data_IF_941933324497
#
_entry.id   IF_941933324497
#
_cell.length_a   1.000
_cell.length_b   1.000
_cell.length_c   1.000
_cell.angle_alpha   90.00
_cell.angle_beta   90.00
_cell.angle_gamma   90.00
#
_symmetry.space_group_name_H-M   'P 1'
#
loop_
_entity.id
_entity.type
_entity.pdbx_description
1 polymer ?
#
# COMPACT_ATOMS: atom_id res chain seq x y z
N UNK A 1 1.17 1.40 -39.28
CA UNK A 1 2.55 1.81 -38.43
C UNK A 1 2.79 3.34 -38.07
N UNK A 2 2.76 3.85 -36.91
CA UNK A 2 2.86 4.93 -36.85
C UNK A 2 4.42 5.44 -36.07
N UNK A 3 5.08 6.69 -36.16
CA UNK A 3 6.30 6.55 -35.91
C UNK A 3 6.90 8.14 -35.90
N UNK A 4 7.24 8.77 -34.16
CA UNK A 4 7.53 9.82 -33.78
C UNK A 4 6.40 10.62 -33.57
N UNK A 5 5.03 10.41 -33.43
CA UNK A 5 3.89 11.12 -33.15
C UNK A 5 4.14 11.60 -31.80
N UNK A 6 3.71 13.46 -31.75
CA UNK A 6 3.39 13.96 -30.51
C UNK A 6 2.10 13.65 -30.07
N UNK A 7 1.17 13.54 -29.27
CA UNK A 7 0.43 13.46 -28.25
C UNK A 7 -0.05 14.48 -26.98
N UNK A 8 -0.18 16.08 -27.65
CA UNK A 8 -0.34 16.92 -26.68
C UNK A 8 -1.36 16.67 -26.01
N UNK A 9 -1.80 17.52 -24.68
CA UNK A 9 -3.12 17.80 -24.35
C UNK A 9 -4.26 17.72 -24.88
N UNK A 10 -5.53 16.54 -24.56
CA UNK A 10 -6.46 16.69 -25.29
C UNK A 10 -6.42 15.86 -26.42
N UNK A 11 -5.24 15.38 -26.83
CA UNK A 11 -5.40 14.22 -27.84
C UNK A 11 -4.92 12.57 -27.84
N UNK A 12 -5.17 11.88 -28.58
CA UNK A 12 -5.46 10.33 -28.67
C UNK A 12 -4.64 10.25 -29.54
N UNK A 13 -3.98 8.87 -28.84
CA UNK A 13 -3.50 7.95 -30.41
C UNK A 13 -3.93 6.79 -29.71
N UNK A 14 -4.64 5.70 -30.78
CA UNK A 14 -4.84 4.15 -30.07
C UNK A 14 -4.47 3.52 -31.05
N UNK A 15 -3.83 2.50 -30.77
CA UNK A 15 -2.42 2.08 -31.64
C UNK A 15 -3.27 0.69 -31.47
N UNK A 16 -4.40 0.30 -32.51
CA UNK A 16 -5.12 -0.83 -32.63
C UNK A 16 -4.32 -2.03 -32.81
N UNK A 17 -4.91 -3.43 -32.28
CA UNK A 17 -4.87 -4.73 -33.12
C UNK A 17 -3.79 -4.62 -34.01
N UNK A 18 -2.48 -5.40 -34.20
CA UNK A 18 -2.28 -5.65 -35.42
C UNK A 18 -0.98 -4.40 -35.78
N UNK A 19 -1.12 -3.00 -35.01
CA UNK A 19 -0.66 -1.96 -35.72
C UNK A 19 0.16 -2.16 -34.28
N UNK A 20 1.38 -0.99 -34.54
CA UNK A 20 2.78 -1.09 -34.53
C UNK A 20 2.51 0.95 -34.38
N UNK A 21 3.10 1.17 -32.70
CA UNK A 21 3.52 2.47 -33.14
C UNK A 21 5.24 2.61 -32.57
N UNK A 22 5.81 3.36 -32.93
CA UNK A 22 7.31 3.95 -32.60
C UNK A 22 7.92 5.01 -32.13
N UNK A 23 8.37 5.37 -31.14
CA UNK A 23 8.73 6.78 -30.65
C UNK A 23 7.59 7.49 -30.04
N UNK A 24 6.36 7.75 -30.11
CA UNK A 24 5.52 8.19 -29.38
C UNK A 24 6.14 8.95 -28.54
N UNK A 25 5.94 10.23 -28.26
CA UNK A 25 5.75 11.27 -27.29
C UNK A 25 4.13 11.56 -26.95
N UNK A 26 3.90 11.78 -25.18
CA UNK A 26 3.14 11.93 -24.80
C UNK A 26 3.45 12.84 -23.73
N UNK A 27 2.53 14.30 -24.25
CA UNK A 27 2.72 15.62 -22.88
C UNK A 27 1.39 15.98 -22.69
N UNK A 28 0.59 15.44 -22.14
CA UNK A 28 -0.65 15.49 -21.68
C UNK A 28 -1.63 14.91 -22.45
N UNK A 29 -1.37 14.32 -23.24
CA UNK A 29 -1.98 13.74 -24.23
C UNK A 29 -1.72 12.02 -24.54
N UNK A 30 -3.47 11.19 -24.41
CA UNK A 30 -3.33 9.75 -24.13
C UNK A 30 -2.46 8.64 -25.61
N UNK A 31 -2.19 7.72 -24.99
CA UNK A 31 -2.22 6.47 -26.29
C UNK A 31 -2.83 5.25 -25.32
N UNK A 32 -3.75 4.88 -26.52
CA UNK A 32 -4.12 3.57 -25.73
C UNK A 32 -3.98 2.20 -26.61
N UNK A 33 -2.97 1.41 -25.96
CA UNK A 33 -2.23 0.53 -27.01
C UNK A 33 -3.06 -0.80 -26.85
N UNK A 34 -3.66 -1.41 -28.00
CA UNK A 34 -4.24 -3.06 -28.14
C UNK A 34 -3.25 -4.05 -28.96
N UNK A 35 -2.55 -3.28 -29.41
CA UNK A 35 -1.23 -3.15 -30.59
C UNK A 35 0.27 -3.22 -30.27
N UNK A 36 0.74 -3.40 -30.84
CA UNK A 36 2.49 -2.53 -29.99
C UNK A 36 3.23 -1.86 -30.23
N UNK A 37 3.37 -1.08 -29.27
CA UNK A 37 3.82 0.38 -29.10
C UNK A 37 5.46 0.43 -28.88
N UNK A 38 6.14 0.56 -29.29
CA UNK A 38 7.78 0.79 -29.01
C UNK A 38 8.21 2.29 -28.43
N UNK A 39 9.04 1.91 -27.61
CA UNK A 39 9.77 3.38 -27.47
C UNK A 39 9.20 4.64 -27.38
N UNK A 40 7.71 4.60 -26.27
CA UNK A 40 7.21 5.46 -26.02
C UNK A 40 7.47 6.20 -24.69
N UNK A 41 7.32 7.84 -24.66
CA UNK A 41 7.68 8.63 -23.71
C UNK A 41 6.91 8.77 -23.63
N UNK A 42 6.82 9.10 -21.87
CA UNK A 42 5.53 9.75 -21.28
C UNK A 42 6.34 11.04 -20.45
N UNK A 43 5.70 11.78 -21.10
CA UNK A 43 6.03 13.45 -19.97
C UNK A 43 4.85 13.74 -19.06
N UNK A 44 5.20 14.70 -18.28
CA UNK A 44 3.78 15.53 -17.50
C UNK A 44 2.22 15.29 -17.94
N UNK A 45 1.95 15.03 -17.63
CA UNK A 45 0.47 14.69 -17.61
C UNK A 45 -0.02 13.47 -19.09
N UNK A 46 1.15 13.22 -19.20
CA UNK A 46 1.04 12.07 -20.65
C UNK A 46 0.48 10.70 -19.88
N UNK A 47 -0.31 9.86 -20.97
CA UNK A 47 -0.85 9.22 -20.48
C UNK A 47 -0.64 7.90 -21.39
N UNK A 48 -0.08 6.57 -20.78
CA UNK A 48 0.30 5.14 -21.61
C UNK A 48 -1.01 3.75 -21.30
N UNK A 49 -2.00 3.91 -21.73
CA UNK A 49 -2.59 2.93 -21.30
C UNK A 49 -2.47 1.23 -22.11
N UNK A 50 -1.87 0.32 -22.04
CA UNK A 50 -1.98 -0.78 -22.27
C UNK A 50 -2.85 -1.74 -21.44
N UNK A 51 -3.62 -2.15 -22.86
CA UNK A 51 -4.88 -2.60 -23.18
C UNK A 51 -4.88 -4.22 -22.81
N UNK A 52 -5.54 -5.13 -22.37
CA UNK A 52 -5.67 -6.20 -23.00
C UNK A 52 -5.16 -7.28 -24.04
N UNK A 53 -4.00 -7.89 -24.09
CA UNK A 53 -3.55 -8.51 -25.18
C UNK A 53 -2.60 -7.17 -26.05
N UNK A 54 -2.58 -5.75 -25.28
CA UNK A 54 -1.20 -4.89 -26.10
C UNK A 54 -0.32 -5.25 -25.10
N UNK A 55 0.70 -4.57 -26.07
CA UNK A 55 2.59 -4.20 -25.48
C UNK A 55 3.21 -3.42 -25.94
N UNK A 56 3.70 -3.03 -25.22
CA UNK A 56 4.86 -1.75 -24.87
C UNK A 56 5.94 -2.58 -24.92
N UNK A 57 6.80 -1.33 -25.06
CA UNK A 57 8.39 -1.80 -24.94
C UNK A 57 9.53 -1.14 -25.08
N UNK A 58 9.82 -0.77 -23.79
CA UNK A 58 10.79 0.51 -23.68
C UNK A 58 10.21 1.80 -23.33
N UNK A 59 8.95 1.17 -22.77
CA UNK A 59 8.84 2.60 -22.53
C UNK A 59 9.19 3.53 -21.49
N UNK A 60 9.46 4.90 -21.49
CA UNK A 60 10.06 6.17 -20.60
C UNK A 60 9.25 6.69 -19.72
N UNK A 61 8.98 6.53 -18.15
CA UNK A 61 8.17 7.21 -17.94
C UNK A 61 8.82 8.47 -16.72
N UNK A 62 8.72 9.78 -17.29
CA UNK A 62 8.91 10.57 -16.43
C UNK A 62 8.61 11.02 -15.44
N UNK A 63 8.91 12.19 -14.34
CA UNK A 63 8.08 12.82 -13.47
C UNK A 63 6.76 13.39 -14.33
N UNK A 64 5.55 13.26 -13.47
CA UNK A 64 3.69 13.41 -13.99
C UNK A 64 3.45 12.71 -14.98
N UNK A 65 4.22 11.57 -15.73
CA UNK A 65 3.55 10.67 -16.69
C UNK A 65 3.18 9.20 -16.38
N UNK A 66 2.18 8.78 -16.54
CA UNK A 66 1.61 7.48 -15.62
C UNK A 66 1.53 6.70 -17.27
N UNK A 67 1.57 5.37 -16.53
CA UNK A 67 1.83 4.03 -16.98
C UNK A 67 0.81 3.10 -16.75
N UNK A 68 0.15 3.01 -17.49
CA UNK A 68 -1.40 1.78 -16.62
C UNK A 68 -1.17 0.74 -17.83
N UNK A 69 -1.26 -0.50 -16.97
CA UNK A 69 -1.36 -1.56 -17.41
C UNK A 69 -2.29 -2.63 -16.74
N UNK A 70 -3.62 -2.71 -17.81
CA UNK A 70 -4.43 -3.41 -17.33
C UNK A 70 -4.15 -5.32 -17.33
N UNK A 71 -5.22 -5.72 -16.87
CA UNK A 71 -5.30 -6.97 -16.96
C UNK A 71 -4.99 -8.13 -18.44
N UNK A 72 -4.02 -9.15 -18.51
CA UNK A 72 -3.43 -10.20 -19.82
C UNK A 72 -2.79 -8.32 -20.68
N UNK A 73 -2.40 -7.23 -20.38
CA UNK A 73 -1.57 -6.15 -20.68
C UNK A 73 -0.23 -6.56 -20.37
N UNK A 74 1.42 -6.22 -21.50
CA UNK A 74 2.51 -6.41 -21.12
C UNK A 74 3.67 -5.11 -21.31
N UNK A 75 4.20 -4.97 -20.63
CA UNK A 75 4.74 -3.51 -20.65
C UNK A 75 6.35 -4.06 -20.06
N UNK A 76 7.25 -4.27 -21.22
CA UNK A 76 8.46 -4.59 -21.16
C UNK A 76 9.90 -3.42 -20.97
N UNK A 77 10.85 -3.45 -20.11
CA UNK A 77 12.01 -2.91 -20.72
C UNK A 77 11.31 -1.60 -20.26
N UNK A 78 10.56 -1.18 -19.08
CA UNK A 78 10.26 0.37 -18.93
C UNK A 78 11.50 0.70 -18.32
N UNK A 79 11.45 2.12 -18.05
CA UNK A 79 12.48 3.17 -17.59
C UNK A 79 11.50 3.50 -16.56
N UNK A 80 11.58 3.78 -15.68
CA UNK A 80 10.82 4.51 -13.79
C UNK A 80 11.38 5.63 -13.85
N UNK A 81 11.25 6.84 -14.23
CA UNK A 81 12.36 7.92 -13.40
C UNK A 81 11.50 8.07 -12.50
N UNK A 82 12.12 8.88 -11.14
CA UNK A 82 11.64 9.50 -10.34
C UNK A 82 9.96 10.48 -10.25
N UNK A 83 9.29 9.77 -9.60
CA UNK A 83 7.85 11.00 -9.69
C UNK A 83 7.08 10.54 -11.21
N UNK A 84 7.42 9.43 -11.61
CA UNK A 84 6.45 8.63 -13.03
C UNK A 84 5.29 7.94 -11.83
N UNK A 85 4.60 7.77 -12.08
CA UNK A 85 2.99 6.55 -11.84
C UNK A 85 3.35 5.35 -12.71
N UNK A 86 3.52 4.12 -12.02
CA UNK A 86 2.86 3.01 -12.60
C UNK A 86 1.52 2.51 -11.90
N UNK A 87 0.78 2.76 -12.66
CA UNK A 87 -0.55 1.57 -11.95
C UNK A 87 -1.13 0.58 -12.79
N UNK A 88 -1.16 -0.59 -11.92
CA UNK A 88 -1.34 -1.98 -12.37
C UNK A 88 -1.80 -3.02 -11.16
N UNK A 89 -2.21 -4.22 -11.36
CA UNK A 89 -2.77 -4.97 -10.21
C UNK A 89 -1.77 -6.30 -10.24
N UNK A 90 -1.74 -7.18 -9.83
CA UNK A 90 -0.95 -8.68 -9.90
C UNK A 90 -1.81 -9.67 -10.30
N UNK A 91 -2.60 -8.90 -11.39
CA UNK A 91 -4.17 -10.02 -12.16
C UNK A 91 -2.92 -10.60 -12.90
N UNK A 92 -3.69 -11.74 -13.46
CA UNK A 92 -3.28 -12.71 -14.25
C UNK A 92 -3.12 -12.15 -15.55
N UNK A 93 -2.11 -12.82 -16.49
CA UNK A 93 -1.46 -12.10 -17.72
C UNK A 93 -0.54 -11.19 -17.92
N UNK A 94 -0.70 -10.24 -16.29
CA UNK A 94 0.04 -8.86 -16.87
C UNK A 94 1.50 -9.65 -16.90
N UNK A 95 2.25 -8.96 -17.67
CA UNK A 95 3.93 -9.21 -17.92
C UNK A 95 4.49 -7.74 -17.74
N UNK A 96 5.26 -6.89 -16.50
CA UNK A 96 5.85 -5.48 -16.52
C UNK A 96 7.42 -6.36 -15.85
N UNK A 97 7.89 -5.39 -16.97
CA UNK A 97 9.48 -5.46 -16.46
C UNK A 97 10.09 -4.36 -16.89
N UNK A 98 10.70 -3.63 -15.79
CA UNK A 98 11.82 -2.83 -16.30
C UNK A 98 12.74 -2.31 -14.74
N UNK A 99 13.30 -1.15 -14.77
CA UNK A 99 14.22 -0.19 -14.07
C UNK A 99 13.63 0.83 -13.34
N UNK A 100 14.00 1.16 -11.56
CA UNK A 100 14.02 3.04 -11.40
C UNK A 100 14.90 2.62 -10.76
N UNK A 101 15.08 3.54 -9.74
CA UNK A 101 16.39 4.46 -8.96
C UNK A 101 17.22 3.10 -7.81
N UNK A 102 15.66 2.08 -7.50
CA UNK A 102 15.98 1.40 -6.36
C UNK A 102 16.41 -0.51 -7.27
N UNK A 103 16.75 -0.45 -8.42
CA UNK A 103 17.37 -1.79 -9.12
C UNK A 103 15.82 -2.16 -10.23
N UNK A 104 15.92 -3.27 -10.94
CA UNK A 104 14.83 -4.06 -11.51
C UNK A 104 13.49 -4.46 -10.35
N UNK A 105 12.69 -3.47 -11.00
CA UNK A 105 11.41 -4.39 -10.74
C UNK A 105 10.55 -5.22 -11.75
N UNK A 106 9.70 -6.22 -11.04
CA UNK A 106 8.92 -6.98 -12.33
C UNK A 106 7.22 -6.77 -11.44
N UNK A 107 6.31 -7.54 -12.25
CA UNK A 107 5.14 -7.91 -11.61
C UNK A 107 4.69 -9.13 -13.11
N UNK A 108 4.72 -10.61 -12.50
CA UNK A 108 4.82 -11.77 -13.25
C UNK A 108 4.26 -12.82 -12.52
N UNK A 109 3.77 -13.32 -13.34
CA UNK A 109 2.99 -14.80 -12.76
C UNK A 109 2.57 -14.48 -11.06
N UNK A 110 1.81 -13.68 -11.22
CA UNK A 110 1.15 -13.33 -9.72
C UNK A 110 2.20 -12.57 -8.69
N UNK A 111 3.11 -12.29 -8.99
CA UNK A 111 4.07 -11.81 -7.99
C UNK A 111 4.65 -10.30 -8.42
N UNK A 112 4.19 -9.21 -7.71
CA UNK A 112 4.99 -8.33 -7.91
C UNK A 112 6.09 -7.80 -7.02
N UNK A 113 7.31 -7.46 -7.38
CA UNK A 113 8.63 -7.39 -7.04
C UNK A 113 9.30 -6.05 -7.17
N UNK A 114 10.11 -5.35 -6.01
CA UNK A 114 10.30 -4.23 -5.78
C UNK A 114 9.77 -2.57 -6.46
N UNK A 115 8.25 -2.70 -6.88
CA UNK A 115 7.39 -1.75 -7.41
C UNK A 115 7.77 -0.41 -6.46
N UNK A 116 8.01 0.44 -7.64
CA UNK A 116 7.92 1.72 -7.07
C UNK A 116 6.64 2.69 -7.58
N UNK A 117 6.22 3.34 -6.34
CA UNK A 117 4.72 4.04 -6.60
C UNK A 117 4.88 5.36 -6.04
N UNK A 118 4.57 6.43 -7.05
CA UNK A 118 5.30 7.64 -6.93
C UNK A 118 3.92 8.43 -8.09
N UNK A 119 3.37 9.98 -7.21
CA UNK A 119 2.36 10.58 -7.87
C UNK A 119 1.59 9.89 -8.74
N UNK A 120 0.47 9.19 -7.92
CA UNK A 120 -0.51 8.62 -8.28
C UNK A 120 -0.31 6.95 -8.91
N UNK A 121 0.71 6.37 -8.71
CA UNK A 121 1.18 5.32 -8.81
C UNK A 121 0.52 3.86 -7.79
N UNK A 122 0.25 2.99 -8.62
CA UNK A 122 -1.31 2.27 -7.51
C UNK A 122 -0.95 0.40 -8.30
N UNK A 123 -1.06 -0.29 -7.06
CA UNK A 123 -0.55 -1.56 -7.11
C UNK A 123 -1.88 -2.29 -6.24
N UNK A 124 -2.58 -2.87 -7.00
CA UNK A 124 -3.56 -3.54 -6.44
C UNK A 124 -3.13 -4.87 -6.40
N UNK A 125 -3.17 -5.93 -5.14
CA UNK A 125 -2.43 -6.82 -4.84
C UNK A 125 -3.71 -7.54 -4.90
N UNK A 126 -4.22 -8.69 -5.65
CA UNK A 126 -4.97 -9.33 -5.36
C UNK A 126 -5.45 -10.81 -4.50
N UNK A 127 -6.20 -10.64 -4.33
CA UNK A 127 -6.51 -12.32 -3.67
C UNK A 127 -5.85 -13.51 -3.95
N UNK A 128 -4.73 -14.05 -3.32
CA UNK A 128 -4.22 -15.50 -3.69
C UNK A 128 -2.96 -15.05 -4.46
N UNK A 129 -2.58 -13.69 -4.41
CA UNK A 129 -1.54 -13.14 -5.10
C UNK A 129 -0.51 -12.06 -4.67
N UNK A 130 0.72 -11.81 -4.77
CA UNK A 130 1.51 -12.01 -3.60
C UNK A 130 2.31 -10.28 -4.13
N UNK A 131 2.90 -9.63 -3.35
CA UNK A 131 3.88 -8.28 -3.62
C UNK A 131 4.97 -8.39 -2.82
N UNK A 132 5.93 -7.85 -3.21
CA UNK A 132 7.62 -7.93 -2.15
C UNK A 132 7.94 -7.03 -2.31
N UNK A 133 8.55 -6.19 -1.54
CA UNK A 133 9.97 -5.11 -1.67
C UNK A 133 9.31 -3.62 -2.25
N UNK A 134 8.37 -3.71 -1.87
CA UNK A 134 7.56 -2.33 -2.83
C UNK A 134 7.83 -1.30 -2.09
N UNK A 135 8.47 -0.55 -2.58
CA UNK A 135 8.12 1.35 -2.19
C UNK A 135 7.39 2.08 -2.68
N UNK A 136 6.40 2.82 -1.35
CA UNK A 136 5.43 3.27 -1.78
C UNK A 136 5.48 4.44 -1.38
N UNK A 137 6.41 5.97 -2.22
CA UNK A 137 6.57 6.95 -2.12
C UNK A 137 4.82 8.25 -1.77
N UNK A 138 5.24 9.44 -2.06
CA UNK A 138 4.37 10.55 -1.83
C UNK A 138 3.33 10.58 -2.94
N UNK A 139 2.22 9.97 -2.82
CA UNK A 139 0.88 10.08 -3.79
C UNK A 139 0.85 9.02 -4.20
N UNK A 140 1.99 7.92 -3.90
CA UNK A 140 1.48 6.35 -4.53
C UNK A 140 0.88 5.39 -3.36
N UNK A 141 0.39 4.55 -3.65
CA UNK A 141 -1.08 3.57 -3.09
C UNK A 141 -0.64 2.29 -3.47
N UNK A 142 -0.70 1.21 -2.24
CA UNK A 142 -1.36 -0.13 -2.47
C UNK A 142 -2.44 -0.37 -1.93
N UNK A 143 -3.02 -1.24 -2.43
CA UNK A 143 -4.11 -1.88 -2.03
C UNK A 143 -4.10 -3.48 -2.18
N UNK A 144 -3.71 -3.46 -0.86
CA UNK A 144 -3.31 -5.37 -0.36
C UNK A 144 -4.23 -6.28 0.03
N UNK A 145 -5.07 -7.01 -0.95
CA UNK A 145 -6.09 -8.03 -0.86
C UNK A 145 -5.51 -9.31 -0.83
N UNK A 146 -4.40 -10.08 -0.94
CA UNK A 146 -3.43 -10.55 -0.84
C UNK A 146 -2.34 -10.76 -0.03
N UNK A 147 -1.34 -11.21 -0.22
CA UNK A 147 -0.07 -11.52 0.31
C UNK A 147 1.06 -10.31 0.15
N UNK A 148 1.62 -9.81 1.35
CA UNK A 148 2.87 -8.49 0.69
C UNK A 148 3.96 -8.68 1.93
N UNK A 149 5.24 -8.87 1.68
CA UNK A 149 6.32 -8.62 2.23
C UNK A 149 7.12 -7.47 2.02
N UNK A 150 7.50 -7.15 2.96
CA UNK A 150 8.84 -6.49 3.12
C UNK A 150 8.32 -4.38 2.34
N UNK A 151 6.84 -4.54 2.06
CA UNK A 151 6.61 -2.68 1.91
C UNK A 151 7.11 -1.77 2.39
N UNK A 152 7.60 -0.95 1.98
CA UNK A 152 8.36 0.40 2.56
C UNK A 152 7.26 1.45 2.40
N UNK A 153 6.56 2.04 3.29
CA UNK A 153 5.48 3.21 2.82
C UNK A 153 6.27 4.58 3.47
N UNK A 154 6.75 5.22 2.39
CA UNK A 154 6.97 6.39 2.99
C UNK A 154 6.23 7.66 3.02
N UNK A 155 6.85 9.20 3.70
CA UNK A 155 5.90 10.18 4.01
C UNK A 155 5.36 10.49 2.14
N UNK A 156 3.79 10.50 2.88
CA UNK A 156 2.68 10.82 1.67
C UNK A 156 2.68 9.50 0.80
N UNK A 157 2.84 8.33 1.27
CA UNK A 157 2.41 7.19 0.72
C UNK A 157 0.75 6.38 1.33
N UNK A 158 0.48 5.68 0.50
CA UNK A 158 -0.85 5.29 1.51
C UNK A 158 -0.70 3.89 1.02
N UNK A 159 -0.96 2.65 2.24
CA UNK A 159 -0.98 1.57 2.37
C UNK A 159 -2.49 0.61 2.81
N UNK A 160 -2.83 0.16 2.08
CA UNK A 160 -4.87 -0.55 2.66
C UNK A 160 -4.58 -1.45 3.09
N UNK A 161 -4.72 -2.97 4.04
CA UNK A 161 -4.77 -3.98 4.03
C UNK A 161 -6.03 -4.63 4.27
N UNK A 162 -6.58 -5.52 3.40
CA UNK A 162 -7.90 -6.45 3.50
C UNK A 162 -8.78 -5.63 3.28
N UNK A 163 -8.60 -4.76 2.24
CA UNK A 163 -10.03 -3.83 2.22
C UNK A 163 -10.34 -3.90 0.58
N UNK A 164 -11.23 -3.73 -0.29
CA UNK A 164 -11.46 -3.72 -1.82
C UNK A 164 -12.72 -2.88 -1.36
N UNK A 165 -13.56 -2.14 -3.05
CA UNK A 165 -14.71 -1.31 -2.46
C UNK A 165 -15.68 -2.00 -2.21
N UNK A 166 -15.97 -3.31 -2.08
CA UNK A 166 -17.08 -3.86 -1.34
C UNK A 166 -17.10 -4.87 -0.86
N UNK A 167 -15.62 -5.25 -0.57
CA UNK A 167 -15.12 -6.54 0.07
C UNK A 167 -14.39 -6.45 1.31
N UNK A 168 -14.40 -7.59 2.21
CA UNK A 168 -13.21 -7.28 3.08
C UNK A 168 -12.37 -8.78 3.02
N UNK A 169 -11.27 -9.03 3.20
CA UNK A 169 -10.16 -9.89 2.73
C UNK A 169 -9.51 -10.36 3.99
N UNK A 170 -10.21 -11.58 4.63
CA UNK A 170 -9.99 -12.50 5.86
C UNK A 170 -9.06 -12.66 5.90
N UNK A 171 -8.16 -13.25 4.58
CA UNK A 171 -7.02 -14.17 4.48
C UNK A 171 -5.94 -13.11 3.73
N UNK A 172 -6.26 -11.21 3.68
CA UNK A 172 -4.94 -10.63 3.41
C UNK A 172 -3.52 -10.92 4.34
N UNK A 173 -3.01 -10.20 4.05
CA UNK A 173 -1.36 -10.90 4.83
C UNK A 173 -0.56 -9.87 4.46
N UNK A 174 -0.01 -8.79 5.40
CA UNK A 174 1.32 -8.06 5.41
C UNK A 174 2.41 -8.73 6.33
N UNK A 175 3.77 -8.66 5.73
CA UNK A 175 4.72 -9.08 6.97
C UNK A 175 5.70 -8.00 6.49
N UNK A 176 6.45 -7.67 7.91
CA UNK A 176 7.92 -6.72 7.82
C UNK A 176 7.16 -5.20 7.32
N UNK A 177 6.18 -4.97 7.41
CA UNK A 177 5.69 -3.50 6.65
C UNK A 177 6.36 -2.35 7.42
N UNK A 178 7.20 -1.51 6.71
CA UNK A 178 8.16 -0.43 6.94
C UNK A 178 7.51 0.87 6.88
N UNK A 179 6.77 1.55 7.78
CA UNK A 179 5.67 3.11 7.57
C UNK A 179 6.99 3.97 8.15
N UNK A 180 7.32 4.83 7.17
CA UNK A 180 8.52 5.90 7.31
C UNK A 180 7.96 7.00 6.93
N UNK A 181 6.95 7.40 7.77
CA UNK A 181 6.52 8.85 7.54
C UNK A 181 4.92 8.81 6.79
N UNK A 182 4.92 7.59 6.22
CA UNK A 182 3.45 7.19 5.61
C UNK A 182 2.45 6.89 6.36
N UNK A 183 1.53 6.25 5.72
CA UNK A 183 0.00 6.07 6.47
C UNK A 183 -0.42 4.38 6.16
N UNK A 184 -0.52 3.59 6.77
CA UNK A 184 -1.41 2.49 6.76
C UNK A 184 -2.60 2.38 7.85
N UNK A 185 -3.34 1.38 6.82
CA UNK A 185 -4.68 1.10 7.49
C UNK A 185 -5.02 -0.28 7.24
N UNK A 186 -5.41 -0.96 8.54
CA UNK A 186 -5.74 -2.47 8.30
C UNK A 186 -7.36 -2.45 8.93
N UNK A 187 -7.97 -3.25 7.34
CA UNK A 187 -9.14 -3.22 7.22
C UNK A 187 -9.97 -4.61 7.48
N UNK A 188 -9.08 -5.64 7.12
CA UNK A 188 -9.14 -7.23 7.57
C UNK A 188 -7.62 -7.74 7.50
N UNK A 189 -7.51 -8.97 7.74
CA UNK A 189 -6.61 -10.24 7.99
C UNK A 189 -5.57 -9.42 8.55
N UNK A 190 -4.36 -9.93 8.56
CA UNK A 190 -2.99 -10.43 9.44
C UNK A 190 -2.52 -8.72 9.28
N UNK A 191 -1.72 -8.55 10.04
CA UNK A 191 -0.38 -7.65 10.21
C UNK A 191 0.78 -8.39 10.85
N UNK A 192 1.55 -8.96 10.42
CA UNK A 192 2.66 -9.60 10.81
C UNK A 192 4.15 -8.85 11.38
N UNK A 193 4.76 -8.27 11.78
CA UNK A 193 5.90 -7.73 12.30
C UNK A 193 6.05 -6.08 11.54
N UNK A 194 5.78 -5.13 12.31
CA UNK A 194 5.66 -3.88 11.76
C UNK A 194 6.77 -2.73 12.18
N UNK A 195 7.08 -1.88 11.40
CA UNK A 195 7.46 -0.79 12.26
C UNK A 195 7.03 0.69 11.52
N UNK A 196 6.85 1.38 12.53
CA UNK A 196 6.03 2.69 12.06
C UNK A 196 7.06 4.17 12.64
N UNK A 197 7.65 4.92 11.88
CA UNK A 197 8.83 5.81 12.48
C UNK A 197 8.19 7.31 11.63
N UNK A 198 8.44 8.16 12.33
CA UNK A 198 8.67 9.93 11.66
C UNK A 198 7.31 10.40 12.40
N UNK A 199 7.16 11.52 12.21
CA UNK A 199 6.28 12.37 13.32
C UNK A 199 4.50 12.25 12.23
N UNK A 200 5.10 12.04 11.18
CA UNK A 200 3.56 11.76 10.29
C UNK A 200 3.28 10.07 9.79
N UNK A 201 4.16 9.18 10.29
CA UNK A 201 3.97 7.55 10.19
C UNK A 201 2.85 7.33 11.12
N UNK A 202 1.35 6.39 10.93
CA UNK A 202 0.43 6.28 11.20
C UNK A 202 0.17 4.73 10.71
N UNK A 203 0.04 3.90 11.56
CA UNK A 203 -0.52 2.73 11.43
C UNK A 203 -1.93 2.28 12.22
N UNK A 204 -3.43 2.61 11.50
CA UNK A 204 -4.10 2.28 12.30
C UNK A 204 -4.66 1.06 11.79
N UNK A 205 -5.15 0.03 12.71
CA UNK A 205 -5.73 -0.99 13.14
C UNK A 205 -7.57 -0.15 13.34
N UNK A 206 -8.20 -0.93 12.37
CA UNK A 206 -9.82 -0.86 12.40
C UNK A 206 -10.34 -1.76 13.60
N UNK A 207 -11.31 -1.51 13.70
CA UNK A 207 -12.10 -2.16 14.42
C UNK A 207 -13.32 -3.32 13.17
N UNK A 208 -12.52 -4.45 13.65
CA UNK A 208 -13.24 -5.75 12.93
C UNK A 208 -15.13 -5.22 12.79
N UNK A 209 -15.42 -5.82 11.08
CA UNK A 209 -16.59 -5.64 11.06
C UNK A 209 -17.62 -7.14 11.73
N UNK A 210 -17.01 -7.69 11.87
CA UNK A 210 -18.02 -8.94 12.31
C UNK A 210 -16.49 -10.22 12.63
N UNK A 211 -17.29 -11.45 13.58
CA UNK A 211 -16.38 -12.30 13.50
C UNK A 211 -15.83 -13.14 12.71
N UNK A 212 -15.47 -13.12 11.37
CA UNK A 212 -14.89 -14.11 10.10
C UNK A 212 -14.37 -12.94 9.20
N UNK A 213 -14.34 -11.75 9.14
CA UNK A 213 -13.12 -10.96 8.73
C UNK A 213 -12.64 -10.16 9.97
N UNK A 214 -11.31 -11.01 10.88
CA UNK A 214 -10.68 -10.24 11.53
C UNK A 214 -9.71 -9.53 11.30
N UNK A 215 -9.26 -8.52 12.32
CA UNK A 215 -8.46 -7.79 12.37
C UNK A 215 -6.92 -7.74 12.94
N UNK A 216 -6.12 -8.65 12.71
CA UNK A 216 -4.87 -9.15 13.69
C UNK A 216 -3.67 -8.50 13.18
N UNK A 217 -3.10 -8.43 14.72
CA UNK A 217 -1.78 -8.11 14.82
C UNK A 217 -0.64 -8.56 15.42
N UNK A 218 0.39 -9.52 14.66
CA UNK A 218 1.68 -10.29 15.44
C UNK A 218 2.65 -10.28 15.17
N UNK A 219 3.46 -10.95 15.73
CA UNK A 219 5.10 -10.40 16.06
C UNK A 219 5.60 -8.98 16.57
N UNK A 220 6.75 -8.98 16.29
CA UNK A 220 7.34 -7.55 16.59
C UNK A 220 6.89 -6.24 16.03
N UNK A 221 6.20 -5.42 17.06
CA UNK A 221 5.66 -3.90 16.40
C UNK A 221 6.73 -3.07 17.28
N UNK A 222 6.76 -1.79 15.92
CA UNK A 222 7.97 -1.12 17.07
C UNK A 222 7.30 0.30 16.36
N UNK A 223 7.39 1.47 17.42
CA UNK A 223 6.67 2.69 16.66
C UNK A 223 7.27 3.98 17.53
N UNK A 224 8.43 4.21 16.67
CA UNK A 224 9.37 5.07 16.75
C UNK A 224 8.95 6.85 16.76
N UNK A 225 10.01 7.58 16.80
CA UNK A 225 10.24 8.75 16.45
C UNK A 225 9.01 9.64 16.19
N UNK A 226 8.17 9.93 17.61
CA UNK A 226 7.17 10.73 17.65
C UNK A 226 5.78 10.03 15.99
N UNK A 227 5.67 8.70 15.54
CA UNK A 227 4.83 7.73 15.00
C UNK A 227 3.79 7.38 15.99
N UNK A 228 2.41 7.03 15.24
CA UNK A 228 1.22 6.83 15.84
C UNK A 228 1.04 5.10 15.40
N UNK A 229 0.77 4.24 16.19
CA UNK A 229 -0.03 3.58 16.16
C UNK A 229 -1.93 3.58 16.95
N UNK A 230 -2.72 3.54 16.25
CA UNK A 230 -3.98 3.35 16.76
C UNK A 230 -4.38 1.94 16.86
N UNK A 231 -5.36 1.42 17.73
CA UNK A 231 -5.95 0.30 17.83
C UNK A 231 -7.72 0.12 18.11
N UNK A 232 -8.10 -0.19 16.83
CA UNK A 232 -9.69 -0.02 17.10
C UNK A 232 -10.05 -1.35 18.03
N UNK A 233 -10.80 -1.21 19.24
CA UNK A 233 -11.98 -2.35 19.63
C UNK A 233 -11.94 -3.57 18.77
N UNK A 234 -11.42 -4.88 19.06
CA UNK A 234 -11.93 -5.88 18.55
C UNK A 234 -10.52 -6.52 17.60
N UNK A 235 -9.62 -5.79 17.53
CA UNK A 235 -8.59 -6.20 17.30
C UNK A 235 -7.77 -7.18 17.80
N UNK A 236 -7.83 -8.20 17.27
CA UNK A 236 -6.73 -9.10 17.65
C UNK A 236 -5.17 -9.01 17.54
N UNK A 237 -5.01 -8.63 19.17
CA UNK A 237 -2.85 -7.84 19.54
C UNK A 237 -2.34 -8.99 20.30
N UNK A 238 -3.38 -10.47 20.76
CA UNK A 238 -2.11 -11.25 21.80
C UNK A 238 -1.15 -12.00 21.38
N UNK A 239 -0.67 -11.81 20.12
CA UNK A 239 0.47 -12.38 19.90
C UNK A 239 1.48 -11.18 19.50
N UNK A 240 1.16 -9.59 19.34
CA UNK A 240 1.77 -8.73 19.27
C UNK A 240 2.82 -8.50 20.41
N UNK A 241 4.12 -8.37 20.38
CA UNK A 241 5.24 -7.29 20.80
C UNK A 241 5.70 -5.75 21.00
N UNK A 242 5.03 -5.08 21.57
CA UNK A 242 4.51 -3.70 20.82
C UNK A 242 5.99 -3.25 21.34
N UNK A 243 6.35 -2.09 21.33
CA UNK A 243 7.94 -1.37 21.95
C UNK A 243 7.35 -0.19 21.59
N UNK A 244 6.72 1.38 21.81
CA UNK A 244 6.70 2.36 21.86
C UNK A 244 7.90 3.11 22.30
N UNK A 245 8.62 4.23 21.35
CA UNK A 245 10.21 4.79 21.89
C UNK A 245 10.21 5.84 21.23
N UNK A 246 10.89 6.92 21.66
CA UNK A 246 11.41 7.58 20.92
C UNK A 246 10.14 9.06 20.80
N UNK A 247 9.41 9.22 21.61
CA UNK A 247 8.13 9.66 21.61
C UNK A 247 7.10 9.40 20.84
N UNK A 248 6.77 7.59 20.42
CA UNK A 248 6.21 6.75 19.65
C UNK A 248 4.75 6.85 20.67
N UNK A 249 3.36 7.05 20.04
CA UNK A 249 2.55 6.68 20.62
C UNK A 249 1.34 5.51 20.16
N UNK A 250 1.30 4.89 21.05
CA UNK A 250 0.13 3.79 20.75
C UNK A 250 -1.53 4.53 21.32
N UNK A 251 -2.17 4.40 20.71
CA UNK A 251 -3.60 4.58 21.11
C UNK A 251 -4.49 3.62 20.77
N UNK A 252 -5.41 3.10 21.71
CA UNK A 252 -6.50 2.29 22.19
C UNK A 252 -7.62 2.96 21.89
N UNK A 253 -8.52 2.72 21.05
CA UNK A 253 -9.51 3.43 20.26
C UNK A 253 -10.80 2.53 20.41
N UNK A 254 -11.65 3.11 21.62
CA UNK A 254 -12.95 2.17 22.16
C UNK A 254 -13.89 2.99 20.64
N UNK A 255 -13.72 3.73 19.75
CA UNK A 255 -15.13 4.17 19.15
C UNK A 255 -16.25 3.93 19.40
N UNK A 256 -16.54 4.94 20.78
CA UNK A 256 -17.30 5.13 21.85
C UNK A 256 -18.55 3.71 21.87
N UNK A 257 -17.78 1.90 21.19
CA UNK A 257 -18.50 1.09 21.33
C UNK A 257 -18.59 0.23 22.50
N UNK A 258 -17.92 1.13 23.79
CA UNK A 258 -17.86 0.62 25.16
C UNK A 258 -19.04 1.52 25.93
N UNK A 259 -20.12 2.29 25.04
CA UNK A 259 -21.06 3.13 25.89
C UNK A 259 -22.61 2.17 25.74
N UNK A 260 -22.54 1.30 27.02
CA UNK A 260 -23.77 0.94 27.02
C UNK A 260 -23.32 -0.70 27.92
N UNK A 261 -22.98 -1.52 27.85
CA UNK A 261 -23.23 -2.71 28.29
C UNK A 261 -21.49 -3.76 28.76
N UNK A 262 -20.71 -3.58 28.49
CA UNK A 262 -19.32 -4.06 28.12
C UNK A 262 -17.95 -3.54 28.36
N UNK A 263 -16.94 -3.54 28.90
CA UNK A 263 -15.69 -3.38 29.28
C UNK A 263 -15.00 -3.29 27.88
N UNK A 264 -14.15 -2.55 27.01
CA UNK A 264 -13.00 -2.33 26.28
C UNK A 264 -11.74 -3.47 26.53
N UNK A 265 -11.79 -4.50 26.15
CA UNK A 265 -10.64 -5.28 26.33
C UNK A 265 -9.15 -5.04 25.15
N UNK A 266 -7.94 -4.82 25.57
CA UNK A 266 -6.86 -4.66 24.73
C UNK A 266 -6.20 -5.69 25.39
N UNK A 267 -4.94 -6.54 24.86
CA UNK A 267 -4.23 -7.55 24.95
C UNK A 267 -3.09 -7.60 24.17
N UNK A 268 -2.17 -7.45 25.04
CA UNK A 268 -0.49 -7.34 23.94
C UNK A 268 -0.10 -8.40 24.28
N UNK A 269 0.94 -9.08 23.50
CA UNK A 269 2.01 -9.90 24.38
C UNK A 269 3.16 -9.24 25.11
N UNK A 270 3.88 -8.56 25.01
CA UNK A 270 4.44 -7.67 25.81
C UNK A 270 4.40 -6.37 25.41
N UNK A 271 5.00 -5.21 26.37
CA UNK A 271 4.64 -4.03 26.12
C UNK A 271 6.03 -3.55 26.61
N UNK A 272 6.96 -2.79 26.00
CA UNK A 272 8.54 -2.30 26.28
C UNK A 272 7.60 -0.59 26.06
N UNK A 273 7.92 0.17 26.85
CA UNK A 273 7.93 1.77 26.80
C UNK A 273 9.25 2.65 27.34
N UNK A 274 9.94 2.86 25.97
CA UNK A 274 11.38 3.43 26.06
C UNK A 274 11.15 5.24 25.70
N UNK A 275 11.03 6.04 26.52
CA UNK A 275 10.12 7.41 26.02
C UNK A 275 9.25 7.36 25.25
N UNK A 276 8.22 6.31 25.17
CA UNK A 276 6.88 6.15 24.47
C UNK A 276 5.57 6.03 24.86
N UNK A 277 4.64 6.29 25.08
CA UNK A 277 3.35 6.76 25.34
C UNK A 277 2.00 5.60 25.23
N UNK A 278 1.64 5.01 25.74
CA UNK A 278 -0.17 4.59 25.42
C UNK A 278 -1.36 5.84 25.90
N UNK A 279 -1.95 6.05 25.22
CA UNK A 279 -3.23 6.43 25.26
C UNK A 279 -4.24 5.74 25.35
N UNK A 280 -5.77 6.19 25.62
CA UNK A 280 -7.10 5.89 25.56
C UNK A 280 -7.97 7.02 24.62
N UNK A 281 -8.21 7.12 23.36
CA UNK A 281 -8.84 7.95 22.83
C UNK A 281 -10.42 8.52 23.18
N UNK A 282 -11.17 7.72 24.32
CA UNK A 282 -12.62 8.10 24.84
C UNK A 282 -12.55 7.56 26.80
N UNK A 283 -13.54 8.63 27.19
CA UNK A 283 -13.53 7.90 28.76
C UNK A 283 -14.81 7.27 28.64
N UNK A 284 -14.96 6.27 29.29
CA UNK A 284 -16.20 5.39 29.49
C UNK A 284 -17.61 6.11 30.15
N UNK A 285 -18.53 6.34 28.84
CA UNK A 285 -19.61 7.71 29.44
C UNK A 285 -20.64 7.31 30.04
N UNK A 286 -20.31 5.61 30.75
CA UNK A 286 -21.18 5.22 31.96
C UNK A 286 -20.84 4.39 33.18
N UNK A 287 -21.02 4.57 34.77
CA UNK A 287 -20.99 4.24 35.55
C UNK A 287 -20.20 2.50 35.95
N UNK A 288 -19.26 2.71 35.55
CA UNK A 288 -18.94 1.04 35.79
C UNK A 288 -18.20 0.44 34.46
N UNK A 289 -18.28 0.74 33.65
CA UNK A 289 -17.45 0.54 32.14
C UNK A 289 -15.99 0.89 31.99
N UNK A 290 -15.14 -0.15 31.84
CA UNK A 290 -13.42 0.45 32.14
C UNK A 290 -13.18 -0.22 30.62
N UNK A 291 -12.11 0.49 30.20
CA UNK A 291 -10.24 0.09 29.40
C UNK A 291 -9.66 -0.43 30.06
N UNK A 292 -9.45 -1.79 29.75
CA UNK A 292 -8.50 -2.52 30.05
C UNK A 292 -7.61 -3.23 29.13
N UNK A 293 -5.89 -2.61 29.39
CA UNK A 293 -4.79 -3.18 28.33
C UNK A 293 -4.51 -4.58 29.17
N UNK A 294 -4.36 -5.69 28.85
CA UNK A 294 -3.40 -6.83 29.48
C UNK A 294 -2.39 -7.04 29.08
N UNK A 295 -1.50 -7.51 29.43
CA UNK A 295 -0.09 -8.06 28.66
C UNK A 295 0.38 -9.32 29.88
N UNK A 296 1.67 -9.60 29.46
CA UNK A 296 2.33 -10.70 30.38
C UNK A 296 3.54 -10.21 30.64
N UNK A 297 4.07 -9.03 30.00
CA UNK A 297 5.25 -8.27 30.44
C UNK A 297 4.89 -6.88 30.03
N UNK A 298 5.79 -6.05 31.36
CA UNK A 298 5.91 -4.60 30.85
C UNK A 298 6.72 -4.08 31.71
N UNK A 299 7.69 -3.47 30.60
CA UNK A 299 8.62 -2.92 30.88
C UNK A 299 9.35 -1.30 30.26
N UNK A 300 10.58 -1.06 30.53
CA UNK A 300 11.05 0.29 30.51
C UNK A 300 10.92 1.47 31.00
N UNK A 301 10.91 2.57 30.47
CA UNK A 301 11.07 4.30 31.10
C UNK A 301 10.18 5.08 30.76
N UNK A 302 9.34 4.50 29.90
CA UNK A 302 8.10 5.41 29.57
C UNK A 302 6.62 4.86 30.43
#
# INVERSE_FOLDING_TARGET
TSAKTQVNAGGREIVKTKATATGTTLTGGEQIVEGVANETTINDGGIQTVSANGEAVKTTINEGGTLTVNDNGKATDIIQNSGAALQTSTANGIEISGTHQYGTFSIAGNLATNALLENGGNLLVLAGTEARDSTVGKGGAIQNLGQDFATKVNSGGQYTLGRSKDEFQALARAEDLQIAGGTAIVYAGTLADASVSGATGSLSLMTPRDNVTPVKLEGVVRITDSATLTIGNGVDTTLADLTAASRGSVWLNSNNSCAGTSNCEYRVNSLLLNDGDVYLSAPATTNGIYNTLTTSELSGSG
#
